data_IF_398271366462
#
_entry.id   IF_398271366462
#
_cell.length_a   1.000
_cell.length_b   1.000
_cell.length_c   1.000
_cell.angle_alpha   90.00
_cell.angle_beta   90.00
_cell.angle_gamma   90.00
#
_symmetry.space_group_name_H-M   'P 1'
#
loop_
_entity.id
_entity.type
_entity.pdbx_description
1 polymer ?
#
# COMPACT_ATOMS: atom_id res chain seq x y z
N UNK A 1 3.39 -20.51 20.11
CA UNK A 1 2.73 -20.52 18.47
C UNK A 1 1.19 -20.38 18.36
N UNK A 2 0.97 -21.80 18.62
CA UNK A 2 -0.29 -22.75 18.93
C UNK A 2 -1.25 -21.65 19.78
N UNK A 3 -0.95 -21.50 20.92
CA UNK A 3 -1.39 -21.02 22.49
C UNK A 3 -1.61 -19.53 21.88
N UNK A 4 -0.83 -18.72 21.09
CA UNK A 4 -1.44 -17.65 20.91
C UNK A 4 -2.15 -17.25 19.53
N UNK A 5 -2.11 -18.90 18.82
CA UNK A 5 -3.38 -18.38 17.88
C UNK A 5 -4.33 -19.42 17.95
N UNK A 6 -5.16 -19.72 19.22
CA UNK A 6 -5.79 -20.69 19.87
C UNK A 6 -6.44 -21.64 19.29
N UNK A 7 -5.33 -21.97 18.58
CA UNK A 7 -5.32 -23.49 17.45
C UNK A 7 -4.96 -24.96 18.46
N UNK A 8 -6.59 -25.39 18.60
CA UNK A 8 -6.74 -26.24 20.05
C UNK A 8 -6.63 -27.49 18.94
N UNK A 9 -6.34 -27.82 17.22
CA UNK A 9 -5.87 -29.07 17.07
C UNK A 9 -4.52 -29.31 17.53
N UNK A 10 -3.74 -28.43 16.68
CA UNK A 10 -2.21 -28.49 16.95
C UNK A 10 -1.63 -28.56 18.74
N UNK A 11 -2.62 -27.86 19.73
CA UNK A 11 -2.85 -27.94 21.15
C UNK A 11 -2.66 -29.63 21.76
N UNK A 12 -4.26 -30.00 21.04
CA UNK A 12 -4.03 -31.34 21.77
C UNK A 12 -3.07 -32.26 21.07
N UNK A 13 -2.50 -32.33 20.06
CA UNK A 13 -1.70 -32.80 19.80
C UNK A 13 -0.58 -32.84 20.14
N UNK A 14 -0.08 -31.74 21.03
CA UNK A 14 0.89 -31.51 21.52
C UNK A 14 0.62 -31.45 23.59
N UNK A 15 -0.55 -31.56 24.10
CA UNK A 15 -0.68 -31.59 25.28
C UNK A 15 -0.37 -32.87 26.36
N UNK A 16 -0.11 -34.21 26.04
CA UNK A 16 0.61 -35.10 26.47
C UNK A 16 1.71 -35.74 26.10
N UNK A 17 2.60 -35.29 25.03
CA UNK A 17 3.48 -35.83 24.72
C UNK A 17 4.67 -34.70 24.66
N UNK A 18 5.70 -35.60 25.27
CA UNK A 18 7.05 -35.30 25.50
C UNK A 18 7.68 -34.09 24.08
N UNK A 19 7.92 -32.53 24.55
CA UNK A 19 8.01 -31.50 23.59
C UNK A 19 9.36 -31.78 23.23
N UNK A 20 10.03 -32.68 23.15
CA UNK A 20 11.38 -33.11 22.77
C UNK A 20 11.51 -34.23 21.71
N UNK A 21 10.18 -35.53 22.21
CA UNK A 21 9.89 -36.64 21.38
C UNK A 21 9.48 -36.06 20.15
N UNK A 22 8.24 -34.87 20.13
CA UNK A 22 7.88 -34.85 18.63
C UNK A 22 8.41 -33.52 17.96
N UNK A 23 9.09 -34.77 16.74
CA UNK A 23 10.03 -34.05 15.85
C UNK A 23 8.62 -33.70 14.87
N UNK A 24 8.39 -32.53 15.49
CA UNK A 24 7.06 -31.69 14.05
C UNK A 24 8.08 -31.19 12.89
N UNK A 25 8.01 -31.84 11.94
CA UNK A 25 8.82 -31.94 10.85
C UNK A 25 7.51 -30.65 10.12
N UNK A 26 7.13 -29.59 9.98
CA UNK A 26 6.78 -28.72 9.17
C UNK A 26 7.78 -28.57 8.43
N UNK A 27 7.07 -28.05 6.94
CA UNK A 27 7.79 -27.83 6.08
C UNK A 27 8.21 -26.45 6.35
N UNK A 28 9.40 -25.78 5.76
CA UNK A 28 9.97 -24.47 6.72
C UNK A 28 9.14 -23.23 5.79
N UNK A 29 8.65 -23.12 4.95
CA UNK A 29 7.34 -22.42 4.37
C UNK A 29 5.88 -22.21 5.51
N UNK A 30 5.52 -23.53 5.48
CA UNK A 30 4.35 -23.47 6.35
C UNK A 30 4.78 -23.13 7.29
N UNK A 31 5.49 -23.65 8.43
CA UNK A 31 6.30 -23.61 9.73
C UNK A 31 6.29 -21.70 9.57
N UNK A 32 7.02 -20.96 8.54
CA UNK A 32 6.88 -19.35 7.97
C UNK A 32 5.54 -18.79 8.05
N UNK A 33 4.61 -19.49 7.27
CA UNK A 33 3.49 -18.48 7.34
C UNK A 33 2.64 -19.19 8.59
N UNK A 34 3.00 -19.98 9.25
CA UNK A 34 2.04 -20.33 10.50
C UNK A 34 2.81 -19.13 11.54
N UNK A 35 3.97 -18.65 11.54
CA UNK A 35 4.34 -17.90 12.86
C UNK A 35 4.49 -16.42 12.12
N UNK A 36 4.18 -16.16 11.37
CA UNK A 36 4.40 -14.96 10.71
C UNK A 36 3.72 -13.24 11.95
N UNK A 37 2.71 -14.06 12.37
CA UNK A 37 2.21 -13.16 13.89
C UNK A 37 3.09 -12.76 14.80
N UNK A 38 4.17 -13.67 14.85
CA UNK A 38 5.14 -13.85 16.10
C UNK A 38 6.34 -12.89 15.39
N UNK A 39 6.51 -12.84 14.34
CA UNK A 39 7.57 -12.03 13.48
C UNK A 39 7.15 -10.85 13.14
N UNK A 40 5.85 -10.57 13.04
CA UNK A 40 5.23 -9.12 12.64
C UNK A 40 4.47 -9.32 13.56
N UNK A 41 4.54 -8.10 14.84
CA UNK A 41 3.47 -7.40 15.68
C UNK A 41 2.00 -7.18 14.86
N UNK A 42 0.75 -7.44 14.82
CA UNK A 42 -0.45 -7.17 13.66
C UNK A 42 -0.22 -5.94 14.09
N UNK A 43 0.43 -5.10 13.75
CA UNK A 43 0.23 -3.15 13.50
C UNK A 43 -1.69 -3.48 12.39
N UNK A 44 -2.43 -3.43 13.08
CA UNK A 44 -3.60 -3.09 13.25
C UNK A 44 -4.01 -1.76 13.10
N UNK A 45 -2.80 -0.95 13.73
CA UNK A 45 -2.58 0.25 13.77
C UNK A 45 -1.74 0.80 12.22
N UNK A 46 -2.13 0.48 10.93
CA UNK A 46 -1.77 1.52 9.60
C UNK A 46 -2.13 2.13 9.49
N UNK A 47 -3.06 3.28 10.24
CA UNK A 47 -3.95 4.33 9.95
C UNK A 47 -3.42 5.29 10.77
N UNK A 48 -2.81 5.05 11.76
CA UNK A 48 -2.73 6.73 12.83
C UNK A 48 -1.30 7.52 12.88
N UNK A 49 -0.18 6.78 11.66
CA UNK A 49 0.67 7.79 12.02
C UNK A 49 1.16 8.38 10.44
N UNK A 50 0.32 8.22 9.23
CA UNK A 50 0.49 9.01 8.14
C UNK A 50 0.51 10.90 8.67
N UNK A 51 1.31 11.36 8.24
CA UNK A 51 1.15 13.01 8.41
C UNK A 51 0.01 13.53 7.53
N UNK A 52 -0.93 14.22 8.04
CA UNK A 52 -2.22 14.96 7.25
C UNK A 52 -1.30 15.78 6.18
N UNK A 53 -1.41 14.86 5.30
CA UNK A 53 -0.99 16.18 4.32
C UNK A 53 -2.49 16.22 3.50
N UNK A 54 -3.63 16.52 4.32
CA UNK A 54 -4.59 16.36 3.30
C UNK A 54 -4.60 17.74 2.55
N UNK A 55 -4.14 19.00 2.96
CA UNK A 55 -4.37 20.04 2.41
C UNK A 55 -3.61 20.21 1.33
N UNK A 56 -2.23 19.94 1.20
CA UNK A 56 -1.58 19.76 -0.37
C UNK A 56 -2.16 18.77 -1.07
N UNK A 57 -3.15 17.50 -0.69
CA UNK A 57 -3.31 16.33 -1.26
C UNK A 57 -4.62 17.13 -1.85
N UNK A 58 -5.37 18.35 -1.54
CA UNK A 58 -6.53 19.06 -1.88
C UNK A 58 -5.83 20.30 -3.24
N UNK A 59 -4.73 20.95 -2.79
CA UNK A 59 -4.35 21.65 -3.58
C UNK A 59 -3.84 21.14 -4.78
N UNK A 60 -2.92 19.55 -4.71
CA UNK A 60 -2.17 18.96 -5.76
C UNK A 60 -3.56 18.31 -6.67
N UNK A 61 -4.46 18.17 -6.00
CA UNK A 61 -5.84 17.62 -6.65
C UNK A 61 -6.24 18.91 -8.31
N UNK A 62 -6.39 19.77 -7.60
CA UNK A 62 -6.94 20.84 -8.55
C UNK A 62 -5.45 21.36 -8.84
N UNK A 63 -4.73 21.47 -8.99
CA UNK A 63 -3.74 21.89 -9.77
C UNK A 63 -3.21 21.10 -10.54
N UNK A 64 -2.86 19.86 -10.12
CA UNK A 64 -1.97 18.64 -10.46
C UNK A 64 -2.90 18.08 -11.66
N UNK A 65 -3.80 17.26 -10.63
CA UNK A 65 -4.70 16.46 -11.29
C UNK A 65 -5.41 16.86 -12.39
N UNK A 66 -6.32 17.83 -11.63
CA UNK A 66 -7.47 18.56 -12.96
C UNK A 66 -6.94 19.14 -13.94
N UNK A 67 -5.81 19.88 -13.81
CA UNK A 67 -4.85 20.68 -14.82
C UNK A 67 -4.59 19.55 -15.98
N UNK A 68 -3.77 18.84 -15.30
CA UNK A 68 -2.59 18.13 -16.36
C UNK A 68 -3.35 16.67 -16.22
N UNK A 69 -4.48 16.09 -15.41
CA UNK A 69 -4.95 14.81 -16.20
C UNK A 69 -6.20 14.78 -17.24
N UNK A 70 -7.19 15.59 -16.44
CA UNK A 70 -8.26 15.87 -16.46
C UNK A 70 -8.49 16.98 -17.79
N UNK A 71 -7.59 18.70 -18.03
CA UNK A 71 -7.90 19.22 -18.89
C UNK A 71 -6.93 19.06 -19.82
N UNK A 72 -5.94 18.55 -19.87
CA UNK A 72 -4.62 18.86 -20.89
C UNK A 72 -4.28 16.78 -21.44
N UNK A 73 -5.37 16.25 -20.67
CA UNK A 73 -5.53 14.61 -20.91
C UNK A 73 -4.34 14.05 -21.28
N UNK A 74 -3.05 14.71 -20.46
CA UNK A 74 -1.88 14.09 -19.95
C UNK A 74 -2.01 12.53 -19.82
N UNK A 75 -1.23 11.45 -20.40
CA UNK A 75 -1.02 10.38 -19.77
C UNK A 75 0.48 10.58 -18.74
N UNK A 76 0.48 10.37 -17.38
CA UNK A 76 1.22 10.71 -16.57
C UNK A 76 1.48 9.07 -16.01
N UNK A 77 2.83 8.44 -15.50
CA UNK A 77 3.32 7.87 -14.87
C UNK A 77 3.43 8.30 -13.24
N UNK A 78 2.74 6.99 -12.55
CA UNK A 78 2.41 7.07 -11.35
C UNK A 78 3.38 7.58 -10.45
N UNK A 79 4.95 6.89 -10.58
CA UNK A 79 5.93 7.74 -9.90
C UNK A 79 6.60 9.17 -10.44
N UNK A 80 6.10 9.79 -11.44
CA UNK A 80 6.10 11.13 -11.84
C UNK A 80 4.68 11.93 -10.90
N UNK A 81 3.65 10.98 -10.39
CA UNK A 81 2.71 11.96 -9.50
C UNK A 81 2.98 11.73 -8.18
N UNK A 82 3.83 10.40 -7.51
CA UNK A 82 4.32 10.51 -6.19
C UNK A 82 5.47 11.89 -6.04
N UNK A 83 6.36 12.10 -7.36
CA UNK A 83 7.81 12.81 -7.62
C UNK A 83 6.92 14.39 -7.15
N UNK A 84 5.90 14.76 -7.84
CA UNK A 84 5.02 15.58 -8.15
C UNK A 84 4.27 16.31 -7.00
N UNK A 85 4.18 15.51 -6.24
CA UNK A 85 3.43 15.85 -4.74
C UNK A 85 4.42 15.60 -3.90
N UNK A 86 5.59 15.07 -3.99
CA UNK A 86 6.51 15.45 -2.54
C UNK A 86 7.24 16.91 -3.12
N UNK A 87 7.31 17.23 -4.18
CA UNK A 87 7.75 18.44 -4.89
C UNK A 87 7.33 19.71 -4.05
N UNK A 88 5.91 19.35 -4.17
CA UNK A 88 4.67 20.18 -3.91
C UNK A 88 4.63 20.75 -2.61
N UNK A 89 4.95 19.42 -2.04
CA UNK A 89 4.78 19.34 -0.07
C UNK A 89 6.09 20.07 0.07
N UNK A 90 7.20 19.26 -0.34
CA UNK A 90 8.31 20.37 -0.05
C UNK A 90 8.65 21.93 -0.86
N UNK A 91 8.24 22.29 -1.51
CA UNK A 91 8.39 23.63 -1.81
C UNK A 91 7.69 24.41 -0.44
N UNK A 92 6.00 24.15 -0.27
CA UNK A 92 5.37 24.71 0.62
C UNK A 92 5.36 24.85 1.81
N UNK A 93 6.07 23.59 2.43
CA UNK A 93 5.95 23.51 4.01
C UNK A 93 7.15 23.13 4.24
N UNK A 94 8.55 22.69 3.61
CA UNK A 94 10.03 22.61 3.79
C UNK A 94 9.91 21.11 4.16
N UNK A 95 8.51 20.16 4.46
CA UNK A 95 8.31 18.81 4.58
C UNK A 95 8.80 17.82 3.70
N UNK A 96 9.74 16.65 4.09
CA UNK A 96 10.04 15.52 3.41
C UNK A 96 9.32 14.70 3.03
N UNK A 97 8.28 14.61 1.96
CA UNK A 97 7.36 14.14 1.79
C UNK A 97 8.14 12.72 0.49
N UNK A 98 9.16 12.76 0.84
CA UNK A 98 9.60 11.59 -0.05
C UNK A 98 9.67 9.88 0.57
N UNK A 99 8.94 9.79 1.70
CA UNK A 99 8.25 8.54 2.05
C UNK A 99 6.93 8.43 1.87
N UNK A 100 6.26 9.54 1.37
CA UNK A 100 4.77 9.02 1.12
C UNK A 100 4.79 8.20 0.24
N UNK A 101 3.30 7.06 0.52
CA UNK A 101 3.88 5.54 -0.37
C UNK A 101 2.91 6.20 -1.40
N UNK A 102 3.41 5.56 -2.87
CA UNK A 102 2.49 5.51 -3.57
C UNK A 102 1.18 4.72 -3.58
N UNK A 103 1.07 3.76 -3.08
CA UNK A 103 -0.73 3.13 -2.74
C UNK A 103 -1.26 3.81 -2.19
N UNK A 104 -0.90 4.53 -1.37
CA UNK A 104 -1.65 6.01 -0.80
C UNK A 104 -2.18 6.49 -1.31
N UNK A 105 -1.54 7.20 -1.97
CA UNK A 105 -1.88 8.34 -3.32
C UNK A 105 -2.70 7.60 -4.25
N UNK A 106 -2.45 6.54 -4.71
CA UNK A 106 -3.37 5.82 -5.97
C UNK A 106 -4.72 5.65 -5.16
N UNK A 107 -4.71 5.09 -4.16
CA UNK A 107 -6.18 4.79 -3.31
C UNK A 107 -6.70 6.21 -3.17
N UNK A 108 -6.08 6.88 -3.03
CA UNK A 108 -7.28 8.59 -2.47
C UNK A 108 -7.75 9.10 -3.88
N UNK A 109 -6.61 9.20 -5.21
CA UNK A 109 -6.91 9.16 -6.03
C UNK A 109 -8.31 8.60 -7.14
N UNK A 110 -7.90 7.19 -6.51
CA UNK A 110 -9.06 6.42 -7.29
C UNK A 110 -10.43 6.63 -6.75
N UNK A 111 -10.36 6.88 -5.25
CA UNK A 111 -11.59 7.26 -4.65
C UNK A 111 -12.16 8.60 -5.29
N UNK A 112 -11.49 9.31 -5.26
CA UNK A 112 -11.93 11.08 -5.41
C UNK A 112 -12.11 11.40 -7.18
N UNK A 113 -11.39 10.55 -7.89
CA UNK A 113 -11.70 10.52 -9.49
C UNK A 113 -11.55 8.95 -9.92
N UNK A 114 -12.91 8.95 -9.44
CA UNK A 114 -13.38 7.20 -10.65
C UNK A 114 -13.28 7.36 -11.86
N UNK A 115 -13.22 8.85 -12.56
CA UNK A 115 -12.74 9.09 -14.27
C UNK A 115 -11.40 8.76 -14.56
N UNK A 116 -10.45 8.31 -13.46
CA UNK A 116 -9.03 8.06 -13.23
C UNK A 116 -8.84 6.71 -13.94
N UNK A 117 -8.13 6.34 -14.56
CA UNK A 117 -7.72 4.95 -14.99
C UNK A 117 -6.40 4.60 -14.64
N UNK A 118 -5.79 3.81 -14.10
CA UNK A 118 -4.80 3.33 -13.52
C UNK A 118 -4.49 2.08 -14.27
N UNK A 119 -3.41 2.35 -15.60
CA UNK A 119 -3.15 0.68 -16.73
C UNK A 119 -2.06 0.44 -16.33
N UNK A 120 -1.69 -0.51 -15.62
CA UNK A 120 -0.52 -1.60 -15.24
C UNK A 120 0.07 -2.30 -16.61
N UNK A 121 1.26 -1.94 -16.71
CA UNK A 121 2.00 -2.20 -18.10
C UNK A 121 2.27 -3.89 -17.77
N UNK A 122 2.32 -4.45 -18.82
CA UNK A 122 2.68 -5.96 -18.78
C UNK A 122 4.13 -6.19 -18.37
N UNK A 123 4.59 -5.16 -18.21
CA UNK A 123 6.43 -6.06 -17.78
C UNK A 123 6.22 -5.28 -16.33
N UNK A 124 6.63 -6.37 -15.40
CA UNK A 124 6.92 -5.80 -14.36
C UNK A 124 7.92 -4.82 -13.39
N UNK A 125 8.54 -4.06 -14.17
CA UNK A 125 9.66 -3.01 -13.89
C UNK A 125 8.98 -1.54 -14.43
N UNK A 126 7.70 -1.57 -15.20
CA UNK A 126 7.29 -0.29 -15.80
C UNK A 126 6.06 0.51 -14.68
N UNK A 127 6.63 1.42 -13.90
CA UNK A 127 5.65 2.05 -13.20
C UNK A 127 3.82 2.36 -14.06
N UNK A 128 2.87 2.53 -13.65
CA UNK A 128 1.80 2.41 -13.65
C UNK A 128 0.84 3.45 -14.57
N UNK A 129 0.69 3.55 -15.83
CA UNK A 129 0.11 5.11 -16.31
C UNK A 129 -1.38 4.97 -15.56
N UNK A 130 -1.40 6.30 -15.83
CA UNK A 130 -2.60 7.22 -14.96
C UNK A 130 -3.40 8.44 -16.26
N UNK A 131 -4.42 8.40 -16.74
CA UNK A 131 -4.81 8.68 -17.61
C UNK A 131 -6.57 9.23 -17.21
N UNK A 132 -7.07 10.18 -17.73
CA UNK A 132 -8.28 10.68 -17.28
C UNK A 132 -9.19 9.66 -18.67
N UNK A 133 -10.56 8.75 -18.43
CA UNK A 133 -10.84 8.27 -19.30
C UNK A 133 -11.76 9.42 -19.90
N UNK A 134 -11.74 9.55 -21.24
CA UNK A 134 -12.68 10.39 -22.26
C UNK A 134 -13.00 9.25 -23.28
N UNK A 135 -14.51 9.61 -22.83
CA UNK A 135 -15.38 9.15 -24.58
C UNK A 135 -14.69 10.32 -25.64
N UNK A 136 -14.40 10.22 -26.51
CA UNK A 136 -14.38 11.14 -27.56
C UNK A 136 -15.75 10.61 -28.51
N UNK A 137 -16.12 11.60 -28.05
CA UNK A 137 -16.98 11.86 -28.98
C UNK A 137 -17.19 11.95 -30.35
#
# INVERSE_FOLDING_TARGET
>A
AAEIKQDDSILLHIKDKDCVSLGVRYHKCCYKQYTVFLSRPTTTDRRQNEPSFDVWYKIFCERIIHQRLIVNQEVLRMKQLTRAFSDLVKQHEGLDASNYRQDTLKRRLTHDFPQLVFHAPSKPNICELVFAWTEKV
#
